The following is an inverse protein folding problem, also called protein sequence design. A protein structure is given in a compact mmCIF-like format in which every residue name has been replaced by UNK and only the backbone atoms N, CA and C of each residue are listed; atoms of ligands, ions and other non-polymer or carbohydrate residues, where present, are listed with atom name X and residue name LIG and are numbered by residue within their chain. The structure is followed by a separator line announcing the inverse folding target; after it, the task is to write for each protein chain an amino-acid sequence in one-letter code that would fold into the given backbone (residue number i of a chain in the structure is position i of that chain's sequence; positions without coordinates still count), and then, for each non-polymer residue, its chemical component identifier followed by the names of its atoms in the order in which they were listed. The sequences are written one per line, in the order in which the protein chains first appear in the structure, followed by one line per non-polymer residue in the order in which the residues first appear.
data_IF_734846406485
#
_entry.id   IF_734846406485
#
_cell.length_a   1.000
_cell.length_b   1.000
_cell.length_c   1.000
_cell.angle_alpha   90.00
_cell.angle_beta   90.00
_cell.angle_gamma   90.00
#
_symmetry.space_group_name_H-M   'P 1'
#
loop_
_entity.id
_entity.type
_entity.pdbx_description
1 polymer ?
#
# COMPACT_ATOMS: atom_id res chain seq x y z
N UNK A 1 -22.79 -17.57 -4.94
CA UNK A 1 -23.44 -16.91 -3.73
C UNK A 1 -22.07 -15.90 -3.17
N UNK A 2 -22.91 -14.39 -3.45
CA UNK A 2 -22.09 -13.08 -2.91
C UNK A 2 -21.92 -13.30 -1.59
N UNK A 3 -20.98 -13.28 -0.51
CA UNK A 3 -20.91 -13.10 1.22
C UNK A 3 -21.24 -11.94 1.18
N UNK A 4 -22.24 -11.78 2.52
CA UNK A 4 -22.87 -10.69 3.31
C UNK A 4 -21.99 -9.74 3.63
N UNK A 5 -22.54 -8.09 2.81
CA UNK A 5 -21.63 -7.49 3.41
C UNK A 5 -20.76 -7.36 5.23
N UNK A 6 -21.29 -8.36 5.61
CA UNK A 6 -20.99 -8.23 7.81
C UNK A 6 -19.60 -9.32 6.96
N UNK A 7 -19.75 -10.05 6.38
CA UNK A 7 -18.25 -10.71 6.48
C UNK A 7 -16.78 -10.16 5.96
N UNK A 8 -16.91 -8.72 5.16
CA UNK A 8 -15.83 -7.98 4.78
C UNK A 8 -15.15 -7.67 5.92
N UNK A 9 -16.22 -7.33 6.63
CA UNK A 9 -15.18 -6.50 8.04
C UNK A 9 -14.60 -7.51 9.08
N UNK A 10 -15.22 -9.03 8.80
CA UNK A 10 -14.30 -10.07 9.28
C UNK A 10 -12.77 -10.70 9.00
N UNK A 11 -12.55 -10.45 7.74
CA UNK A 11 -11.43 -10.09 6.84
C UNK A 11 -10.66 -9.22 7.20
N UNK A 12 -10.72 -8.07 7.45
CA UNK A 12 -9.69 -6.33 7.86
C UNK A 12 -9.15 -6.45 9.12
N UNK A 13 -9.60 -7.26 10.26
CA UNK A 13 -8.87 -7.09 11.64
C UNK A 13 -7.57 -7.69 12.17
N UNK A 14 -7.01 -7.95 10.66
CA UNK A 14 -5.40 -7.98 10.81
C UNK A 14 -4.34 -7.39 9.89
N UNK A 15 -4.94 -6.27 9.00
CA UNK A 15 -4.35 -5.14 8.95
C UNK A 15 -4.65 -4.04 9.92
N UNK A 16 -4.04 -4.08 11.11
CA UNK A 16 -3.28 -3.31 11.86
C UNK A 16 -1.93 -3.21 11.39
N UNK A 17 -1.50 -2.10 11.88
CA UNK A 17 -0.10 -1.42 10.68
C UNK A 17 1.10 -1.95 12.10
N UNK A 18 1.19 -3.20 12.22
CA UNK A 18 2.22 -4.32 12.41
C UNK A 18 1.89 -5.67 12.30
N UNK A 19 1.35 -6.02 11.32
CA UNK A 19 0.93 -7.12 10.41
C UNK A 19 2.88 -7.60 10.55
N UNK A 20 2.37 -9.11 10.51
CA UNK A 20 3.85 -9.39 10.80
C UNK A 20 4.27 -10.38 9.10
N UNK A 21 5.45 -10.59 8.98
CA UNK A 21 5.58 -10.97 7.39
C UNK A 21 5.14 -12.46 7.07
N UNK A 22 4.70 -12.99 8.43
CA UNK A 22 3.99 -14.42 8.41
C UNK A 22 2.83 -14.00 7.78
N UNK A 23 2.06 -12.57 8.17
CA UNK A 23 0.68 -12.87 8.32
C UNK A 23 0.79 -12.29 6.59
N UNK A 24 1.05 -11.77 6.00
CA UNK A 24 1.85 -11.49 4.38
C UNK A 24 1.61 -12.60 3.32
N UNK A 25 2.48 -13.29 4.39
CA UNK A 25 3.01 -14.58 3.75
C UNK A 25 1.70 -15.64 3.66
N UNK A 26 0.62 -15.53 4.83
CA UNK A 26 -0.41 -16.00 4.60
C UNK A 26 -1.70 -15.69 3.58
N UNK A 27 -1.67 -13.81 3.68
CA UNK A 27 -2.64 -13.72 2.60
C UNK A 27 -2.15 -13.51 1.39
N UNK A 28 -0.89 -13.91 0.59
CA UNK A 28 -0.64 -14.05 -0.34
C UNK A 28 -0.81 -15.65 -1.16
N UNK A 29 -1.26 -16.63 0.30
CA UNK A 29 -1.03 -17.56 -0.09
C UNK A 29 -2.73 -18.42 -0.74
N UNK A 30 -3.43 -17.65 0.14
CA UNK A 30 -5.04 -18.34 0.39
C UNK A 30 -6.09 -17.48 -0.83
N UNK A 31 -5.30 -15.81 -0.92
CA UNK A 31 -6.12 -15.10 -2.48
C UNK A 31 -5.69 -14.92 -3.59
N UNK A 32 -5.99 -15.99 -4.72
CA UNK A 32 -6.03 -15.93 -5.64
C UNK A 32 -7.08 -15.63 -6.92
N UNK A 33 -8.20 -16.03 -6.58
CA UNK A 33 -9.49 -16.06 -7.60
C UNK A 33 -10.48 -14.35 -7.15
N UNK A 34 -10.57 -14.13 -8.23
CA UNK A 34 -11.69 -13.11 -8.41
C UNK A 34 -11.55 -11.31 -7.90
N UNK A 35 -10.70 -11.03 -8.54
CA UNK A 35 -10.48 -9.81 -8.57
C UNK A 35 -10.47 -9.16 -9.86
N UNK A 36 -11.73 -7.89 -10.46
CA UNK A 36 -11.61 -7.21 -11.06
C UNK A 36 -10.16 -6.09 -11.52
N UNK A 37 -9.87 -6.31 -12.54
CA UNK A 37 -8.31 -5.26 -12.77
C UNK A 37 -8.89 -4.24 -12.81
N UNK A 38 -8.71 -3.18 -12.14
CA UNK A 38 -8.79 -1.74 -11.84
C UNK A 38 -7.29 -1.97 -12.33
N UNK A 39 -7.11 -1.07 -13.27
CA UNK A 39 -5.98 -0.63 -14.41
C UNK A 39 -4.70 -0.43 -12.95
N UNK A 40 -3.95 -1.54 -13.11
CA UNK A 40 -2.47 -1.54 -12.18
C UNK A 40 -1.77 -0.55 -12.38
N UNK A 41 -2.36 0.76 -11.58
CA UNK A 41 -0.98 1.53 -12.07
C UNK A 41 0.27 1.46 -11.26
N UNK A 42 0.78 0.53 -10.27
CA UNK A 42 1.83 -0.04 -9.93
C UNK A 42 2.25 -1.62 -9.20
N UNK A 43 2.99 -1.87 -9.98
CA UNK A 43 3.46 -3.56 -9.90
C UNK A 43 4.35 -3.82 -8.94
N UNK A 44 4.42 -5.06 -8.46
CA UNK A 44 5.69 -5.44 -7.43
C UNK A 44 7.16 -5.46 -7.50
N UNK A 45 7.81 -4.42 -7.13
CA UNK A 45 8.95 -4.38 -8.05
C UNK A 45 9.36 -2.58 -8.27
N UNK A 46 8.22 -2.47 -8.67
CA UNK A 46 8.44 -1.03 -8.95
C UNK A 46 9.27 0.29 -7.77
N UNK A 47 10.12 0.68 -8.37
CA UNK A 47 10.11 2.15 -7.90
C UNK A 47 9.31 3.28 -7.71
N UNK A 48 9.07 3.64 -6.52
CA UNK A 48 7.29 4.73 -6.65
C UNK A 48 8.17 5.54 -5.31
N UNK A 49 7.94 6.98 -5.62
CA UNK A 49 8.33 8.24 -4.79
C UNK A 49 6.97 8.42 -3.82
N UNK A 50 7.11 8.62 -2.78
CA UNK A 50 6.22 9.09 -2.11
C UNK A 50 5.94 10.63 -1.87
N UNK A 51 4.53 10.92 -2.18
CA UNK A 51 4.22 12.41 -2.26
C UNK A 51 4.55 13.25 -0.88
N UNK A 52 4.96 14.32 -0.33
CA UNK A 52 5.65 14.89 0.25
C UNK A 52 4.58 15.79 0.76
N UNK A 53 3.04 16.15 0.27
CA UNK A 53 2.51 16.88 0.89
C UNK A 53 1.46 16.03 1.67
N UNK A 54 1.62 16.61 3.06
CA UNK A 54 0.85 15.86 4.20
C UNK A 54 -0.52 15.63 4.05
N UNK A 55 -1.21 16.81 3.55
CA UNK A 55 -2.85 17.18 3.79
C UNK A 55 -3.39 16.11 2.40
N UNK A 56 -2.53 16.32 1.64
CA UNK A 56 -3.25 15.24 0.70
C UNK A 56 -2.84 13.68 0.88
N UNK A 57 -1.68 13.33 2.01
CA UNK A 57 -1.81 12.03 2.22
C UNK A 57 -2.25 11.44 3.25
N UNK A 58 -2.94 12.44 4.27
CA UNK A 58 -4.04 12.28 4.95
C UNK A 58 -5.20 11.89 4.35
N UNK A 59 -5.84 12.79 3.15
CA UNK A 59 -6.74 12.93 2.47
C UNK A 59 -7.04 11.13 1.73
N UNK A 60 -5.70 10.68 0.94
CA UNK A 60 -5.96 9.66 0.15
C UNK A 60 -5.64 8.32 1.62
N UNK A 61 -5.36 8.71 2.55
CA UNK A 61 -4.57 7.40 3.34
C UNK A 61 -6.61 7.07 4.08
N UNK A 62 -7.28 7.70 4.09
CA UNK A 62 -8.39 7.78 4.64
C UNK A 62 -9.38 7.08 3.96
N UNK A 63 -10.08 5.98 4.40
CA UNK A 63 -10.77 4.55 4.18
C UNK A 63 -9.32 3.46 3.38
N UNK A 64 -8.04 4.09 3.87
CA UNK A 64 -6.96 3.67 3.24
C UNK A 64 -5.85 2.83 4.21
N UNK A 65 -6.47 2.75 5.25
CA UNK A 65 -5.56 2.47 6.51
C UNK A 65 -5.15 3.60 7.65
N UNK A 66 -5.71 5.08 7.48
CA UNK A 66 -5.44 6.00 7.49
C UNK A 66 -4.27 6.55 7.65
N UNK A 67 -4.16 8.25 8.60
CA UNK A 67 -2.74 8.68 8.58
C UNK A 67 -2.51 8.58 10.24
N UNK A 68 -1.45 7.98 10.52
CA UNK A 68 -0.32 8.56 11.88
C UNK A 68 0.66 9.05 11.31
N UNK A 69 1.05 9.89 12.59
CA UNK A 69 1.85 11.11 12.57
C UNK A 69 3.50 10.18 11.74
N UNK A 70 3.77 9.25 12.23
CA UNK A 70 5.15 8.67 11.97
C UNK A 70 5.12 8.65 10.27
N UNK A 71 4.08 8.20 9.75
CA UNK A 71 4.08 8.80 8.28
C UNK A 71 4.99 9.72 7.63
N UNK A 72 4.85 10.86 8.49
CA UNK A 72 5.87 12.03 8.22
C UNK A 72 7.38 12.01 7.73
N UNK A 73 7.73 10.61 8.32
CA UNK A 73 9.66 9.76 8.26
C UNK A 73 9.88 9.07 6.92
N UNK A 74 7.96 9.10 5.87
CA UNK A 74 8.72 8.04 5.11
C UNK A 74 8.16 9.61 3.47
N UNK A 75 7.52 10.68 4.02
CA UNK A 75 7.10 11.53 2.74
C UNK A 75 8.07 12.19 2.31
N UNK A 76 8.31 12.08 0.79
CA UNK A 76 9.13 12.33 -0.45
C UNK A 76 10.10 11.01 -0.54
N UNK A 77 10.24 9.81 -0.06
CA UNK A 77 11.50 8.91 -0.13
C UNK A 77 10.70 8.06 -1.06
N UNK A 78 11.63 7.68 -1.94
CA UNK A 78 11.77 6.62 -3.32
C UNK A 78 11.58 5.36 -2.34
N UNK A 79 10.57 4.27 -2.50
CA UNK A 79 10.86 3.20 -2.16
C UNK A 79 9.81 2.18 -3.04
N UNK A 80 10.49 0.89 -2.92
CA UNK A 80 9.79 -0.35 -4.09
C UNK A 80 8.59 -1.20 -3.15
N UNK A 81 8.12 -1.18 -4.12
CA UNK A 81 6.57 -1.66 -4.03
C UNK A 81 7.14 -3.29 -3.76
N UNK A 82 6.68 -3.86 -2.35
CA UNK A 82 6.95 -5.41 -1.91
C UNK A 82 5.30 -6.08 -2.02
N UNK A 83 4.26 -5.34 -1.99
CA UNK A 83 2.82 -6.41 -2.73
C UNK A 83 1.98 -4.98 -3.01
N UNK A 84 1.20 -5.69 -4.01
CA UNK A 84 -0.16 -5.01 -4.09
C UNK A 84 -0.98 -5.66 -3.91
N UNK A 85 -2.12 -4.83 -3.23
CA UNK A 85 -2.80 -6.11 -2.48
C UNK A 85 -4.19 -5.87 -3.56
N UNK A 86 -5.28 -6.58 -3.16
CA UNK A 86 -6.27 -6.98 -4.10
C UNK A 86 -7.15 -5.42 -4.63
N UNK A 87 -7.30 -4.90 -3.69
CA UNK A 87 -7.71 -3.10 -3.44
C UNK A 87 -7.57 -2.21 -4.24
N UNK A 88 -5.92 -2.82 -4.75
CA UNK A 88 -4.34 -1.60 -5.63
C UNK A 88 -3.88 -1.22 -4.41
N UNK A 89 -4.18 -1.30 -3.11
CA UNK A 89 -3.14 -0.53 -1.82
C UNK A 89 -1.70 -1.29 -2.05
N UNK A 90 -1.01 -0.49 -1.92
CA UNK A 90 0.76 -1.02 -1.48
C UNK A 90 1.06 -1.04 -0.58
N UNK A 91 1.84 -2.51 -0.46
CA UNK A 91 2.63 -2.40 0.58
C UNK A 91 4.26 -2.05 0.22
N UNK A 92 5.10 -1.34 1.08
CA UNK A 92 6.20 -0.96 0.86
C UNK A 92 7.46 -0.95 2.06
N UNK A 93 8.38 -1.51 2.01
CA UNK A 93 8.74 -1.81 2.75
C UNK A 93 10.63 -0.30 2.74
N UNK A 94 10.11 -0.10 4.21
CA UNK A 94 11.53 0.76 4.75
C UNK A 94 12.46 0.18 5.44
N UNK A 95 13.62 0.62 5.62
CA UNK A 95 14.39 -0.09 6.79
C UNK A 95 13.44 0.10 8.03
N UNK A 96 13.05 -1.58 8.24
CA UNK A 96 12.59 -2.45 9.95
C UNK A 96 10.85 -1.53 9.70
N UNK A 97 10.60 -1.44 8.90
CA UNK A 97 8.99 -0.78 9.16
C UNK A 97 8.41 -1.15 8.00
N UNK A 98 6.86 -2.09 7.65
CA UNK A 98 6.11 -1.94 6.39
C UNK A 98 5.34 -0.77 6.47
N UNK A 99 4.89 -0.26 5.71
CA UNK A 99 3.61 0.84 5.15
C UNK A 99 2.75 0.19 3.92
N UNK A 100 1.59 0.21 4.41
CA UNK A 100 0.64 0.61 3.79
C UNK A 100 -0.18 1.89 3.65
N UNK A 101 -0.08 1.97 1.98
CA UNK A 101 -0.18 2.85 1.36
C UNK A 101 -1.36 3.37 0.11
N UNK A 102 -2.21 4.28 0.02
CA UNK A 102 -3.29 4.41 -1.32
C UNK A 102 -2.09 4.72 -2.49
N UNK A 103 -2.46 4.03 -3.54
CA UNK A 103 -1.36 4.49 -4.77
C UNK A 103 -1.47 5.90 -5.39
N UNK A 104 -2.64 6.63 -4.74
CA UNK A 104 -2.57 8.28 -5.07
C UNK A 104 -1.26 8.82 -4.15
N UNK A 105 -1.22 8.12 -3.22
CA UNK A 105 0.04 8.95 -2.07
C UNK A 105 1.26 8.24 -2.41
N UNK A 106 1.38 7.73 -4.23
CA UNK A 106 2.81 7.58 -4.99
C UNK A 106 2.56 8.17 -6.36
N UNK A 107 4.11 8.47 -6.76
CA UNK A 107 4.46 9.22 -7.80
C UNK A 107 5.46 7.98 -8.68
N UNK A 108 5.16 7.75 -10.10
CA UNK A 108 5.73 6.95 -11.16
C UNK A 108 7.62 7.90 -10.65
N UNK A 109 8.34 7.37 -10.58
CA UNK A 109 10.27 7.73 -10.77
C UNK A 109 10.12 7.22 -12.03
N UNK A 110 9.54 8.60 -13.22
CA UNK A 110 10.04 8.53 -14.30
C UNK A 110 11.61 9.03 -14.50
N UNK A 111 12.34 8.06 -14.86
CA UNK A 111 13.74 8.30 -14.80
C UNK A 111 14.00 9.44 -15.81
N UNK A 112 13.91 10.89 -15.04
CA UNK A 112 14.13 12.01 -15.75
C UNK A 112 15.39 12.79 -14.52
N UNK A 113 16.22 12.61 -15.11
CA UNK A 113 17.78 12.92 -14.88
C UNK A 113 18.48 12.78 -13.92
N UNK A 114 19.50 12.00 -14.24
CA UNK A 114 20.99 12.80 -12.90
C UNK A 114 21.23 14.11 -12.67
N UNK A 115 21.37 14.32 -11.45
CA UNK A 115 22.91 15.19 -11.26
C UNK A 115 23.68 14.70 -10.47
N UNK A 116 24.84 15.42 -10.90
CA UNK A 116 25.91 15.23 -11.06
C UNK A 116 26.36 15.33 -9.47
#
# INVERSE_FOLDING_TARGET
MLPEEGDIEKLVPSLRMNASVTDLLRFSQEHTEGFEIQDKKYGVGQTVKIIHDIEKVKEYQDGHGGWIDFMKTILGKTVVVKMVLPNADLLVLMPGSMWHLNPKCCENVSDSEGGR
#
